data_IF_092704249076
#
_entry.id   IF_092704249076
#
_cell.length_a   1.000
_cell.length_b   1.000
_cell.length_c   1.000
_cell.angle_alpha   90.00
_cell.angle_beta   90.00
_cell.angle_gamma   90.00
#
_symmetry.space_group_name_H-M   'P 1'
#
loop_
_entity.id
_entity.type
_entity.pdbx_description
1 polymer ?
#
# COMPACT_ATOMS: atom_id res chain seq x y z
N UNK A 1 0.01 12.54 1.85
CA UNK A 1 0.64 11.11 1.26
C UNK A 1 1.41 10.03 2.26
N UNK A 2 1.56 8.85 2.06
CA UNK A 2 1.85 7.89 3.15
C UNK A 2 3.19 7.21 2.57
N UNK A 3 4.00 7.28 2.77
CA UNK A 3 5.41 6.57 2.20
C UNK A 3 5.67 5.31 3.51
N UNK A 4 5.58 3.92 2.82
CA UNK A 4 6.31 3.04 4.23
C UNK A 4 7.26 2.03 3.35
N UNK A 5 8.24 2.38 3.98
CA UNK A 5 9.71 1.28 3.43
C UNK A 5 9.96 -0.02 4.56
N UNK A 6 9.62 -1.00 3.73
CA UNK A 6 9.77 -1.84 4.03
C UNK A 6 10.98 -3.09 4.16
N UNK A 7 12.21 -3.26 4.58
CA UNK A 7 12.78 -4.58 4.31
C UNK A 7 12.42 -5.96 3.82
N UNK A 8 12.65 -5.90 2.81
CA UNK A 8 12.40 -7.76 2.38
C UNK A 8 13.99 -8.71 1.95
N UNK A 9 13.99 -9.66 2.97
CA UNK A 9 14.68 -10.57 2.74
C UNK A 9 14.10 -11.93 2.35
N UNK A 10 14.52 -12.16 0.83
CA UNK A 10 14.52 -13.80 0.40
C UNK A 10 15.31 -14.32 0.74
N UNK A 11 14.44 -15.46 0.94
CA UNK A 11 15.28 -17.23 1.09
C UNK A 11 16.39 -17.29 0.31
N UNK A 12 17.78 -16.98 0.55
CA UNK A 12 18.96 -17.02 0.14
C UNK A 12 19.10 -15.43 -1.05
N UNK A 13 18.78 -15.10 -1.00
CA UNK A 13 18.88 -13.78 -1.53
C UNK A 13 19.85 -12.19 -0.69
N UNK A 14 20.21 -11.23 -1.11
CA UNK A 14 20.42 -10.39 -0.47
C UNK A 14 18.88 -9.69 -0.16
N UNK A 15 19.10 -9.24 0.99
CA UNK A 15 18.34 -7.91 1.47
C UNK A 15 17.61 -6.57 0.19
N UNK A 16 16.61 -6.62 0.05
CA UNK A 16 15.96 -5.39 -0.38
C UNK A 16 14.96 -4.31 0.13
N UNK A 17 15.28 -3.26 0.10
CA UNK A 17 14.22 -2.14 -0.32
C UNK A 17 13.05 -2.14 -1.09
N UNK A 18 11.83 -2.20 0.04
CA UNK A 18 10.28 -2.35 -1.01
C UNK A 18 9.60 -1.50 -0.29
N UNK A 19 9.46 -0.55 -1.32
CA UNK A 19 8.37 1.14 -1.18
C UNK A 19 7.17 0.62 -1.31
N UNK A 20 6.36 0.92 -0.24
CA UNK A 20 4.85 1.51 -0.69
C UNK A 20 4.37 3.08 -0.59
N UNK A 21 3.84 2.98 -1.73
CA UNK A 21 3.16 4.23 -1.46
C UNK A 21 1.50 4.83 -1.35
N UNK A 22 0.74 5.34 -0.57
CA UNK A 22 -0.35 5.08 -0.61
C UNK A 22 -1.04 6.62 -0.77
N UNK A 23 -1.03 6.95 -2.00
CA UNK A 23 -2.09 8.05 -2.27
C UNK A 23 -2.77 8.88 -1.54
N UNK A 24 -3.19 9.95 -1.66
CA UNK A 24 -4.29 10.54 -1.04
C UNK A 24 -5.61 10.06 -1.60
N UNK A 25 -6.58 9.80 -0.94
CA UNK A 25 -7.94 9.27 -1.10
C UNK A 25 -8.87 10.23 -2.44
N UNK A 26 -9.34 9.87 -3.36
CA UNK A 26 -10.10 10.82 -4.23
C UNK A 26 -11.32 10.32 -4.29
N UNK A 27 -12.44 11.24 -4.15
CA UNK A 27 -13.63 11.35 -4.11
C UNK A 27 -13.89 10.83 -5.48
N UNK A 28 -14.85 10.06 -5.85
CA UNK A 28 -15.26 9.44 -7.08
C UNK A 28 -16.70 10.37 -7.63
N UNK A 29 -17.09 10.19 -8.51
CA UNK A 29 -18.09 10.38 -9.28
C UNK A 29 -19.66 10.02 -8.46
N UNK A 30 -20.87 10.55 -7.91
CA UNK A 30 -21.55 10.15 -7.50
C UNK A 30 -22.55 8.97 -7.34
N UNK A 31 -21.94 8.72 -9.23
CA UNK A 31 -22.90 7.48 -9.85
C UNK A 31 -22.11 6.88 -9.32
N UNK A 32 -20.98 6.32 -8.61
CA UNK A 32 -20.37 4.90 -8.49
C UNK A 32 -20.57 4.33 -6.84
N UNK A 33 -21.10 3.15 -7.03
CA UNK A 33 -20.98 2.50 -5.71
C UNK A 33 -19.86 2.25 -4.94
N UNK A 34 -19.12 2.83 -5.06
CA UNK A 34 -17.89 3.21 -4.42
C UNK A 34 -17.55 4.97 -4.17
N UNK A 35 -17.70 5.70 -2.92
CA UNK A 35 -17.61 7.24 -3.15
C UNK A 35 -16.12 7.39 -2.95
N UNK A 36 -15.18 6.35 -2.53
CA UNK A 36 -13.64 6.82 -2.20
C UNK A 36 -12.52 6.02 -3.17
N UNK A 37 -12.08 6.17 -3.86
CA UNK A 37 -10.17 5.62 -4.17
C UNK A 37 -9.27 5.94 -3.51
N UNK A 38 -8.29 5.26 -3.91
CA UNK A 38 -7.03 5.16 -3.31
C UNK A 38 -6.08 4.59 -4.33
N UNK A 39 -4.79 5.26 -4.34
CA UNK A 39 -4.29 4.51 -5.37
C UNK A 39 -2.93 3.92 -4.48
N UNK A 40 -2.57 2.57 -4.14
CA UNK A 40 -1.53 2.43 -3.83
C UNK A 40 -0.51 1.91 -4.92
N UNK A 41 0.83 2.62 -4.59
CA UNK A 41 1.98 1.92 -5.27
C UNK A 41 2.80 1.11 -4.34
N UNK A 42 3.00 0.07 -5.11
CA UNK A 42 4.00 -0.95 -4.62
C UNK A 42 5.03 -1.26 -5.42
N UNK A 43 6.46 -0.78 -5.06
CA UNK A 43 7.52 -1.25 -5.63
C UNK A 43 7.26 -1.43 -7.46
N UNK A 44 6.18 0.71 -7.77
CA UNK A 44 6.65 1.27 -9.38
C UNK A 44 5.41 0.57 -9.81
N UNK A 45 4.27 -0.35 -9.28
CA UNK A 45 3.05 -1.18 -9.52
C UNK A 45 1.99 -0.69 -8.90
N UNK A 46 1.10 0.42 -9.21
CA UNK A 46 -0.09 1.30 -8.85
C UNK A 46 -1.32 0.17 -8.81
N UNK A 47 -1.98 -0.16 -8.19
CA UNK A 47 -3.26 -0.52 -8.14
C UNK A 47 -4.06 0.78 -7.02
N UNK A 48 -5.29 0.27 -7.45
CA UNK A 48 -6.77 0.93 -7.05
C UNK A 48 -7.90 0.25 -6.23
N UNK A 49 -8.12 0.44 -4.99
CA UNK A 49 -8.70 -0.09 -3.79
C UNK A 49 -9.43 1.18 -3.87
N UNK A 50 -10.77 0.94 -3.36
CA UNK A 50 -11.81 1.52 -2.81
C UNK A 50 -12.83 1.77 -1.57
N UNK A 51 -13.45 2.41 -1.09
CA UNK A 51 -13.75 2.57 0.05
C UNK A 51 -15.13 3.47 0.08
N UNK A 52 -16.47 3.03 0.83
CA UNK A 52 -17.44 3.70 1.33
C UNK A 52 -17.15 5.19 1.88
N UNK A 53 -16.17 5.17 2.33
CA UNK A 53 -15.26 6.71 3.23
C UNK A 53 -13.83 6.62 2.61
N UNK A 54 -13.10 8.05 3.14
CA UNK A 54 -11.31 7.97 2.74
C UNK A 54 -10.65 7.09 3.79
N UNK A 55 -11.29 6.81 4.53
CA UNK A 55 -10.52 5.81 5.53
C UNK A 55 -10.58 4.42 5.02
N UNK A 56 -11.52 4.06 5.08
CA UNK A 56 -11.95 2.38 4.39
C UNK A 56 -11.09 2.74 3.09
N UNK A 57 -10.80 3.83 2.06
CA UNK A 57 -10.39 3.31 1.07
C UNK A 57 -8.81 2.86 1.39
N UNK A 58 -8.26 3.75 2.27
CA UNK A 58 -6.68 3.52 2.94
C UNK A 58 -6.71 2.32 3.58
N UNK A 59 -7.85 2.14 4.07
CA UNK A 59 -7.36 0.71 5.03
C UNK A 59 -7.78 -0.16 3.84
N UNK A 60 -8.32 -0.18 3.05
CA UNK A 60 -8.27 -1.43 1.74
C UNK A 60 -7.24 -0.87 1.07
N UNK A 61 -6.35 -0.31 0.91
CA UNK A 61 -5.16 0.00 0.11
C UNK A 61 -4.32 -0.78 0.82
N UNK A 62 -4.15 -0.39 2.06
CA UNK A 62 -2.85 -0.99 3.33
C UNK A 62 -3.18 -2.73 3.29
N UNK A 63 -4.17 -2.95 3.21
CA UNK A 63 -4.42 -4.60 3.46
C UNK A 63 -4.43 -5.04 2.27
N UNK A 64 -4.67 -4.15 1.28
CA UNK A 64 -4.10 -5.43 0.43
C UNK A 64 -2.43 -4.74 -0.59
N UNK A 65 -1.48 -3.93 0.09
CA UNK A 65 -0.94 -3.92 -0.35
C UNK A 65 0.05 -4.96 0.86
N UNK A 66 -0.69 -5.61 2.24
CA UNK A 66 0.27 -6.08 3.18
C UNK A 66 -0.12 -7.34 2.48
N UNK A 67 -0.86 -8.06 1.75
CA UNK A 67 -1.71 -9.08 1.24
C UNK A 67 -0.47 -9.74 -0.06
N UNK A 68 -0.39 -8.32 -0.88
CA UNK A 68 0.64 -8.79 -2.21
C UNK A 68 1.63 -8.61 -1.52
N UNK A 69 2.94 -7.96 -0.49
CA UNK A 69 3.98 -8.02 -0.24
C UNK A 69 3.75 -9.44 0.36
N UNK A 70 3.01 -10.28 0.98
CA UNK A 70 3.28 -11.66 1.72
C UNK A 70 2.87 -12.72 0.56
N UNK A 71 2.24 -12.53 -0.04
CA UNK A 71 2.25 -13.49 -1.56
C UNK A 71 3.15 -13.54 -2.66
N UNK A 72 4.05 -12.41 -2.77
CA UNK A 72 5.32 -12.37 -3.29
C UNK A 72 6.33 -13.26 -2.33
N UNK A 73 6.41 -12.73 -0.84
CA UNK A 73 7.71 -12.84 -0.36
C UNK A 73 7.68 -13.94 0.99
N UNK A 74 6.60 -14.80 1.11
CA UNK A 74 5.82 -15.55 2.62
C UNK A 74 6.05 -14.62 3.94
N UNK A 75 6.45 -15.10 4.86
CA UNK A 75 6.31 -14.58 6.13
C UNK A 75 7.87 -14.06 6.64
N UNK A 76 8.57 -13.76 5.68
CA UNK A 76 10.12 -12.84 5.77
C UNK A 76 9.78 -11.14 5.60
N UNK A 77 9.01 -11.09 6.05
CA UNK A 77 8.72 -9.28 5.84
C UNK A 77 8.99 -8.59 7.11
N UNK A 78 10.13 -7.61 7.30
CA UNK A 78 10.73 -7.12 8.21
C UNK A 78 9.47 -5.71 8.43
N UNK A 79 8.65 -5.78 9.67
CA UNK A 79 7.80 -4.34 9.81
C UNK A 79 8.14 -2.77 9.30
N UNK A 80 7.76 -2.13 8.69
CA UNK A 80 7.81 -0.88 7.83
C UNK A 80 8.45 -0.04 9.10
N UNK A 81 10.08 0.35 8.60
CA UNK A 81 11.21 1.50 9.11
C UNK A 81 10.17 2.55 9.08
N UNK A 82 9.89 3.46 10.58
CA UNK A 82 8.54 4.54 10.45
C UNK A 82 8.74 5.09 9.45
N UNK A 83 7.12 5.68 9.32
CA UNK A 83 6.70 6.16 8.32
C UNK A 83 7.39 7.93 8.05
N UNK A 84 7.90 7.59 6.94
CA UNK A 84 8.45 9.02 6.52
C UNK A 84 7.10 10.16 5.53
N UNK A 85 6.61 11.05 7.33
CA UNK A 85 5.92 11.96 6.18
C UNK A 85 6.55 12.59 5.96
N UNK A 86 6.68 12.92 3.89
CA UNK A 86 6.85 14.30 3.16
C UNK A 86 5.90 15.33 3.91
N UNK A 87 7.06 16.03 4.78
CA UNK A 87 6.56 17.71 4.16
C UNK A 87 6.13 18.39 3.07
#
# INVERSE_FOLDING_TARGET
MIELTFKLTPDGGEPRDVVVWIHEPTRNPPEKQWHWAVTVDLDGRPFTTYGVDPLDAVENGARHAAIVLREVHGDAIEPPIEPRMKE
#
